data_IF_237535098839
#
_entry.id   IF_237535098839
#
_cell.length_a   1.000
_cell.length_b   1.000
_cell.length_c   1.000
_cell.angle_alpha   90.00
_cell.angle_beta   90.00
_cell.angle_gamma   90.00
#
_symmetry.space_group_name_H-M   'P 1'
#
loop_
_entity.id
_entity.type
_entity.pdbx_description
1 polymer ?
#
# COMPACT_ATOMS: atom_id res chain seq x y z
N UNK A 1 -6.12 -28.85 65.75
CA UNK A 1 -7.70 -28.31 66.22
C UNK A 1 -7.79 -26.80 65.35
N UNK A 2 -8.22 -26.66 64.97
CA UNK A 2 -8.50 -25.12 63.68
C UNK A 2 -7.69 -24.96 62.04
N UNK A 3 -8.43 -25.35 61.39
CA UNK A 3 -8.31 -25.05 59.84
C UNK A 3 -7.72 -23.36 59.75
N UNK A 4 -6.74 -24.11 58.59
CA UNK A 4 -6.41 -22.69 57.70
C UNK A 4 -7.18 -22.10 56.44
N UNK A 5 -8.09 -20.81 57.02
CA UNK A 5 -8.39 -20.30 55.49
C UNK A 5 -7.75 -19.95 54.58
N UNK A 6 -7.87 -20.69 53.28
CA UNK A 6 -7.55 -20.36 52.33
C UNK A 6 -7.71 -19.17 51.90
N UNK A 7 -7.37 -18.08 51.27
CA UNK A 7 -8.58 -17.01 50.46
C UNK A 7 -8.47 -17.57 48.67
N UNK A 8 -9.42 -17.20 48.48
CA UNK A 8 -9.93 -17.57 46.86
C UNK A 8 -8.87 -16.55 46.00
N UNK A 9 -8.60 -16.83 44.88
CA UNK A 9 -7.94 -15.94 43.82
C UNK A 9 -8.91 -15.89 42.67
N UNK A 10 -9.25 -14.70 42.30
CA UNK A 10 -10.11 -14.20 41.66
C UNK A 10 -9.69 -14.35 40.21
N UNK A 11 -10.57 -15.34 39.61
CA UNK A 11 -10.47 -15.61 37.62
C UNK A 11 -10.93 -14.43 37.20
N UNK A 12 -9.40 -14.22 36.83
CA UNK A 12 -9.32 -13.20 35.63
C UNK A 12 -9.84 -14.05 33.95
N UNK A 13 -10.96 -14.19 34.00
CA UNK A 13 -11.16 -14.70 32.82
C UNK A 13 -11.14 -13.08 31.78
N UNK A 14 -10.30 -12.79 31.59
CA UNK A 14 -10.66 -11.29 30.61
C UNK A 14 -10.92 -11.77 29.66
N UNK A 15 -12.35 -11.35 28.80
CA UNK A 15 -13.28 -11.78 28.01
C UNK A 15 -12.33 -11.76 26.62
N UNK A 16 -12.33 -12.85 25.65
CA UNK A 16 -11.98 -12.68 24.15
C UNK A 16 -12.84 -11.65 23.11
N UNK A 17 -14.11 -11.37 23.85
CA UNK A 17 -15.03 -10.71 23.33
C UNK A 17 -14.78 -8.92 22.72
N UNK A 18 -13.95 -8.59 23.65
CA UNK A 18 -13.26 -6.92 23.39
C UNK A 18 -12.30 -6.63 22.29
N UNK A 19 -11.75 -8.03 21.65
CA UNK A 19 -10.85 -8.12 20.12
C UNK A 19 -11.74 -8.10 18.89
N UNK A 20 -12.94 -8.64 18.78
CA UNK A 20 -13.54 -9.23 18.14
C UNK A 20 -14.31 -8.13 17.36
N UNK A 21 -14.49 -6.82 18.13
CA UNK A 21 -15.57 -6.32 17.76
C UNK A 21 -15.03 -5.05 16.61
N UNK A 22 -13.25 -4.80 17.03
CA UNK A 22 -12.50 -3.58 16.17
C UNK A 22 -12.32 -3.74 15.31
N UNK A 23 -12.38 -5.37 14.78
CA UNK A 23 -11.76 -6.06 13.46
C UNK A 23 -13.26 -6.15 12.26
N UNK A 24 -14.44 -5.98 12.88
CA UNK A 24 -15.57 -6.33 12.19
C UNK A 24 -15.81 -4.96 10.76
N UNK A 25 -15.40 -4.13 10.74
CA UNK A 25 -15.74 -2.90 9.75
C UNK A 25 -14.90 -3.45 8.23
N UNK A 26 -13.90 -4.07 8.91
CA UNK A 26 -12.75 -4.69 7.89
C UNK A 26 -13.37 -6.27 7.01
N UNK A 27 -13.79 -6.94 8.22
CA UNK A 27 -13.59 -8.47 7.95
C UNK A 27 -15.12 -8.41 6.94
N UNK A 28 -16.48 -7.05 7.94
CA UNK A 28 -17.34 -7.87 6.64
C UNK A 28 -17.03 -7.73 5.40
N UNK A 29 -16.19 -6.92 5.15
CA UNK A 29 -15.95 -6.19 3.44
C UNK A 29 -14.83 -7.12 2.98
N UNK A 30 -14.27 -7.69 3.76
CA UNK A 30 -12.98 -8.03 3.39
C UNK A 30 -12.74 -8.65 1.82
N UNK A 31 -13.67 -9.45 1.04
CA UNK A 31 -13.72 -9.32 -0.37
C UNK A 31 -13.47 -8.15 -1.18
N UNK A 32 -14.42 -7.33 -0.67
CA UNK A 32 -14.22 -5.89 -1.70
C UNK A 32 -12.90 -5.29 -1.53
N UNK A 33 -12.75 -5.00 -0.03
CA UNK A 33 -10.78 -4.56 0.01
C UNK A 33 -9.80 -5.45 -0.73
N UNK A 34 -10.21 -6.67 -1.02
CA UNK A 34 -8.91 -7.83 -1.18
C UNK A 34 -9.17 -6.82 -3.28
N UNK A 35 -10.63 -6.94 -3.61
CA UNK A 35 -10.91 -6.73 -4.77
C UNK A 35 -10.20 -5.20 -5.21
N UNK A 36 -10.32 -4.60 -4.54
CA UNK A 36 -9.85 -3.20 -4.56
C UNK A 36 -8.56 -3.03 -4.82
N UNK A 37 -7.71 -3.48 -3.26
CA UNK A 37 -6.07 -3.58 -3.87
C UNK A 37 -5.54 -4.61 -5.15
N UNK A 38 -6.24 -5.63 -5.63
CA UNK A 38 -5.88 -6.48 -6.44
C UNK A 38 -6.36 -5.32 -8.09
N UNK A 39 -7.38 -4.34 -7.99
CA UNK A 39 -7.03 -3.40 -8.88
C UNK A 39 -6.38 -2.28 -9.24
N UNK A 40 -6.12 -2.05 -7.86
CA UNK A 40 -5.08 -0.91 -7.47
C UNK A 40 -3.31 -1.48 -7.57
N UNK A 41 -3.39 -2.78 -7.59
CA UNK A 41 -2.19 -3.11 -7.94
C UNK A 41 -2.02 -3.49 -9.14
N UNK A 42 -2.73 -3.82 -10.09
CA UNK A 42 -3.25 -3.81 -11.40
C UNK A 42 -2.24 -2.44 -12.05
N UNK A 43 -3.23 -1.84 -11.94
CA UNK A 43 -2.99 -0.11 -12.15
C UNK A 43 -1.56 0.65 -11.78
N UNK A 44 -1.16 0.32 -11.09
CA UNK A 44 0.25 0.58 -10.34
C UNK A 44 1.37 -0.34 -11.00
N UNK A 45 1.45 -1.30 -11.73
CA UNK A 45 2.31 -1.89 -12.77
C UNK A 45 2.62 -0.95 -13.73
N UNK A 46 3.70 -1.60 -14.36
CA UNK A 46 3.82 -1.15 -15.94
C UNK A 46 2.65 -1.39 -16.81
N UNK A 47 2.06 -0.62 -17.13
CA UNK A 47 0.98 -0.71 -18.31
C UNK A 47 0.99 -1.64 -19.28
N UNK A 48 -0.22 -2.40 -19.35
CA UNK A 48 -0.70 -3.22 -20.41
C UNK A 48 -1.80 -2.82 -21.20
N UNK A 49 -2.08 -3.89 -22.42
CA UNK A 49 -3.00 -3.25 -23.30
C UNK A 49 -4.30 -3.49 -22.56
N UNK A 50 -4.40 -4.55 -21.66
CA UNK A 50 -5.94 -4.35 -21.04
C UNK A 50 -5.75 -3.25 -19.66
N UNK A 51 -5.11 -2.84 -19.57
CA UNK A 51 -5.19 -1.58 -18.10
C UNK A 51 -5.10 -0.39 -19.13
N UNK A 52 -4.73 -0.36 -20.38
CA UNK A 52 -5.07 0.94 -21.18
C UNK A 52 -6.29 1.30 -21.79
N UNK A 53 -7.01 -0.43 -21.97
CA UNK A 53 -8.23 -0.46 -23.06
C UNK A 53 -9.41 0.11 -21.61
N UNK A 54 -9.34 -0.58 -20.60
CA UNK A 54 -9.86 -0.36 -19.33
C UNK A 54 -10.24 1.20 -19.14
N UNK A 55 -9.09 1.98 -19.28
CA UNK A 55 -8.58 3.52 -18.84
C UNK A 55 -9.51 4.32 -20.02
N UNK A 56 -9.35 3.86 -21.13
CA UNK A 56 -10.09 4.53 -22.10
C UNK A 56 -11.57 4.31 -22.58
N UNK A 57 -11.60 3.03 -22.02
CA UNK A 57 -13.80 2.33 -21.88
C UNK A 57 -14.29 2.99 -20.79
N UNK A 58 -13.49 3.23 -19.77
CA UNK A 58 -13.59 3.82 -18.12
C UNK A 58 -14.25 2.50 -17.67
N UNK A 59 -14.19 1.29 -18.04
CA UNK A 59 -14.10 0.34 -17.20
C UNK A 59 -13.19 0.09 -15.46
N UNK A 60 -12.25 0.78 -15.70
CA UNK A 60 -11.95 1.13 -14.61
C UNK A 60 -12.01 1.77 -13.80
N UNK A 61 -12.94 2.83 -14.42
CA UNK A 61 -13.45 4.06 -13.36
C UNK A 61 -15.07 3.51 -12.68
N UNK A 62 -15.76 2.30 -13.85
CA UNK A 62 -16.88 1.51 -13.37
C UNK A 62 -16.38 0.81 -12.15
N UNK A 63 -15.46 0.31 -11.84
CA UNK A 63 -15.05 -0.62 -11.06
C UNK A 63 -14.55 -0.22 -9.85
N UNK A 64 -14.11 0.74 -10.33
CA UNK A 64 -13.64 1.64 -8.98
C UNK A 64 -14.76 2.07 -8.00
N UNK A 65 -15.37 2.95 -8.63
CA UNK A 65 -16.71 3.64 -8.48
C UNK A 65 -17.62 2.68 -7.36
N UNK A 66 -17.60 1.25 -7.74
CA UNK A 66 -18.46 0.37 -7.48
C UNK A 66 -18.23 -0.79 -6.63
N UNK A 67 -16.51 -0.49 -6.04
CA UNK A 67 -15.76 -1.13 -5.02
C UNK A 67 -15.75 -0.01 -4.14
N UNK A 68 -15.91 1.55 -3.74
CA UNK A 68 -15.37 2.53 -3.11
C UNK A 68 -16.80 3.09 -2.46
N UNK A 69 -18.02 2.13 -3.50
CA UNK A 69 -19.43 2.49 -2.90
C UNK A 69 -19.51 1.19 -1.95
N UNK A 70 -19.36 0.26 -2.27
CA UNK A 70 -19.41 -1.13 -1.87
C UNK A 70 -18.68 -0.88 -0.42
N UNK A 71 -17.39 -0.43 -0.06
CA UNK A 71 -16.96 -0.10 0.98
C UNK A 71 -17.33 0.71 1.69
N UNK A 72 -17.91 1.94 1.57
CA UNK A 72 -18.61 3.14 1.76
C UNK A 72 -17.46 4.05 2.41
N UNK A 73 -16.41 4.29 1.13
CA UNK A 73 -15.49 5.05 1.96
C UNK A 73 -16.00 6.52 0.80
N UNK A 74 -15.57 7.64 1.92
CA UNK A 74 -15.66 8.77 1.19
C UNK A 74 -14.19 9.24 0.99
N UNK A 75 -13.85 9.79 -0.05
CA UNK A 75 -12.62 10.22 -0.21
C UNK A 75 -13.13 11.88 -1.15
N UNK A 76 -12.03 12.65 -1.18
CA UNK A 76 -11.96 13.86 -1.42
C UNK A 76 -11.61 14.17 -2.79
N UNK A 77 -10.78 13.05 -3.61
CA UNK A 77 -10.55 12.70 -4.80
C UNK A 77 -11.65 12.53 -6.05
N UNK A 78 -11.68 12.90 -7.05
CA UNK A 78 -12.50 12.40 -7.97
C UNK A 78 -12.32 11.11 -8.28
N UNK A 79 -12.96 9.89 -8.81
CA UNK A 79 -13.04 8.62 -8.88
C UNK A 79 -12.91 8.50 -10.59
N UNK A 80 -12.77 9.71 -11.17
CA UNK A 80 -12.81 9.85 -12.26
C UNK A 80 -10.94 9.97 -12.73
N UNK A 81 -10.94 8.64 -13.74
CA UNK A 81 -9.24 9.50 -13.91
C UNK A 81 -9.28 10.40 -15.44
N UNK A 82 -7.95 11.35 -14.97
CA UNK A 82 -7.62 11.95 -15.86
C UNK A 82 -7.89 11.71 -17.26
N UNK A 83 -8.48 12.30 -18.55
CA UNK A 83 -8.14 12.31 -19.83
C UNK A 83 -6.58 11.76 -19.84
N UNK A 84 -6.42 11.18 -20.59
CA UNK A 84 -4.80 10.54 -21.18
C UNK A 84 -5.21 9.68 -21.81
N UNK A 85 -4.16 9.86 -23.43
CA UNK A 85 -4.17 8.43 -24.21
C UNK A 85 -3.58 7.47 -24.00
N UNK A 86 -4.06 6.29 -24.06
CA UNK A 86 -3.25 4.92 -23.53
C UNK A 86 -2.17 5.36 -23.98
N UNK A 87 -1.72 5.79 -25.23
CA UNK A 87 -0.32 5.52 -25.93
C UNK A 87 0.77 6.18 -25.38
N UNK A 88 0.05 7.16 -24.30
CA UNK A 88 1.27 7.90 -23.35
C UNK A 88 1.07 7.35 -22.03
N UNK A 89 0.59 6.59 -21.59
CA UNK A 89 0.79 5.50 -20.41
C UNK A 89 2.18 5.05 -20.50
N UNK A 90 2.53 4.11 -20.72
CA UNK A 90 3.59 3.14 -20.62
C UNK A 90 4.75 4.70 -20.75
N UNK A 91 4.81 5.74 -21.54
CA UNK A 91 5.82 6.78 -21.45
C UNK A 91 5.77 7.38 -19.99
N UNK A 92 4.61 8.24 -19.71
CA UNK A 92 4.30 8.34 -18.69
C UNK A 92 4.98 7.79 -16.90
N UNK A 93 4.58 6.45 -17.59
CA UNK A 93 5.29 5.53 -16.22
C UNK A 93 6.75 5.54 -15.90
N UNK A 94 7.18 5.34 -17.20
CA UNK A 94 8.51 5.26 -17.18
C UNK A 94 9.18 6.52 -16.45
N UNK A 95 8.47 7.77 -17.27
CA UNK A 95 9.18 9.09 -17.25
C UNK A 95 9.26 9.23 -15.15
N UNK A 96 7.71 8.87 -14.65
CA UNK A 96 8.05 9.39 -12.83
C UNK A 96 8.24 8.25 -12.26
N UNK A 97 7.85 7.19 -12.34
CA UNK A 97 8.97 5.75 -11.80
C UNK A 97 9.71 5.06 -11.93
N UNK A 98 10.43 4.95 -13.31
CA UNK A 98 11.33 4.30 -13.48
C UNK A 98 12.62 5.24 -13.09
N UNK A 99 12.71 6.56 -13.19
CA UNK A 99 13.63 7.41 -13.47
C UNK A 99 14.20 7.92 -14.52
N UNK A 100 13.75 8.14 -15.81
CA UNK A 100 14.19 8.39 -16.86
C UNK A 100 14.00 9.76 -17.10
N UNK A 101 13.07 10.72 -15.85
CA UNK A 101 13.53 12.23 -15.94
C UNK A 101 13.61 12.09 -14.39
N UNK A 102 14.46 13.36 -14.19
CA UNK A 102 14.86 13.85 -12.88
C UNK A 102 14.05 15.05 -12.30
N UNK A 103 13.76 15.42 -11.43
CA UNK A 103 13.08 14.27 -10.35
C UNK A 103 12.36 12.91 -10.16
N UNK A 104 11.96 12.28 -9.70
CA UNK A 104 11.14 10.52 -10.11
C UNK A 104 10.81 10.19 -9.23
N UNK A 105 9.68 9.88 -9.17
CA UNK A 105 9.48 9.14 -7.84
C UNK A 105 9.35 7.42 -7.84
N UNK A 106 10.34 7.24 -6.97
CA UNK A 106 10.06 5.59 -7.52
C UNK A 106 8.92 4.77 -6.53
N UNK A 107 8.24 3.90 -6.77
CA UNK A 107 7.00 2.98 -6.19
C UNK A 107 7.50 1.66 -5.82
N UNK A 108 8.36 2.01 -4.65
CA UNK A 108 8.94 0.87 -4.18
C UNK A 108 9.61 1.44 -2.61
N UNK A 109 8.90 1.30 -1.62
CA UNK A 109 9.25 1.36 -0.09
C UNK A 109 11.02 1.57 -0.01
N UNK A 110 11.49 0.88 -0.34
CA UNK A 110 13.21 0.46 0.20
C UNK A 110 13.69 2.13 -0.05
N UNK A 111 13.59 3.01 -0.87
CA UNK A 111 14.00 4.47 -1.78
C UNK A 111 13.64 5.43 -0.28
N UNK A 112 12.33 5.01 0.78
CA UNK A 112 11.94 6.43 1.55
C UNK A 112 12.51 5.50 2.90
N UNK A 113 12.81 4.24 3.15
CA UNK A 113 13.09 3.51 4.21
C UNK A 113 14.72 3.90 4.52
N UNK A 114 15.29 3.87 5.89
CA UNK A 114 16.30 3.81 6.59
C UNK A 114 17.02 2.63 6.31
N UNK A 115 18.17 2.07 6.12
CA UNK A 115 18.68 1.12 6.05
C UNK A 115 20.42 1.31 6.34
N UNK A 116 20.85 0.62 6.75
CA UNK A 116 22.39 0.03 7.20
C UNK A 116 23.75 0.79 6.40
N UNK A 117 23.53 0.04 5.05
CA UNK A 117 24.38 0.43 3.86
C UNK A 117 23.66 0.24 2.44
N UNK A 118 23.73 1.77 2.04
CA UNK A 118 23.00 1.56 1.00
C UNK A 118 24.11 1.59 -0.81
N UNK A 119 25.27 0.92 -0.16
CA UNK A 119 26.28 0.57 -1.19
C UNK A 119 26.36 -0.77 -1.90
N UNK A 120 25.29 -1.30 -0.70
CA UNK A 120 25.19 -3.11 -0.88
C UNK A 120 24.06 -3.39 -1.37
N UNK A 121 23.63 -2.80 -2.91
CA UNK A 121 22.51 -3.22 -3.71
C UNK A 121 21.70 -2.27 -4.43
N UNK A 122 22.00 -1.56 -4.28
CA UNK A 122 21.65 -0.11 -4.74
C UNK A 122 20.18 0.43 -4.22
N UNK A 123 19.44 1.62 -3.94
CA UNK A 123 18.27 2.13 -3.97
C UNK A 123 17.18 1.07 -3.66
N UNK A 124 16.73 0.27 -4.92
CA UNK A 124 15.50 -0.73 -4.37
C UNK A 124 15.82 -2.12 -3.81
N UNK A 125 16.97 -2.27 -2.92
CA UNK A 125 17.55 -3.98 -2.59
C UNK A 125 17.57 -2.98 -1.38
N UNK A 126 16.62 -2.58 -0.24
CA UNK A 126 16.59 -2.25 0.98
C UNK A 126 15.96 -3.23 1.57
N UNK A 127 16.06 -3.25 3.27
CA UNK A 127 15.45 -4.58 4.22
C UNK A 127 14.04 -4.51 3.57
N UNK A 128 13.03 -3.46 3.16
CA UNK A 128 11.90 -3.85 2.75
C UNK A 128 11.53 -4.63 1.67
N UNK A 129 12.46 -4.41 0.42
CA UNK A 129 12.72 -5.52 -0.68
C UNK A 129 13.18 -7.10 -0.34
N UNK A 130 14.24 -6.93 1.27
CA UNK A 130 14.36 -8.35 1.58
C UNK A 130 13.45 -8.73 2.21
N UNK A 131 12.59 -8.19 3.11
CA UNK A 131 11.51 -8.88 4.20
C UNK A 131 10.31 -9.22 2.67
N UNK A 132 10.02 -8.46 1.85
CA UNK A 132 9.28 -8.99 0.63
C UNK A 132 9.30 -10.01 0.10
N UNK A 133 10.85 -10.25 -0.08
CA UNK A 133 11.24 -11.60 -0.89
C UNK A 133 10.94 -12.82 0.18
N UNK A 134 11.71 -12.85 1.09
CA UNK A 134 11.24 -13.86 2.08
C UNK A 134 9.60 -14.05 2.32
N UNK A 135 8.78 -13.14 2.15
CA UNK A 135 7.44 -13.58 2.27
C UNK A 135 6.62 -14.31 1.18
N UNK A 136 7.40 -13.45 -0.05
CA UNK A 136 6.84 -14.41 -1.24
C UNK A 136 7.42 -15.88 -1.37
N UNK A 137 8.55 -15.87 -0.56
CA UNK A 137 9.33 -17.72 -0.78
C UNK A 137 8.58 -18.38 0.24
N UNK A 138 7.84 -17.84 1.39
CA UNK A 138 7.32 -18.76 1.92
C UNK A 138 5.65 -18.93 1.56
N UNK A 139 5.22 -18.52 0.87
CA UNK A 139 4.30 -18.73 -0.28
C UNK A 139 4.39 -19.63 -1.19
N UNK A 140 5.46 -19.94 -2.15
CA UNK A 140 5.69 -20.50 -2.90
C UNK A 140 5.76 -19.88 -4.35
N UNK A 141 5.72 -18.62 -4.02
CA UNK A 141 5.51 -17.45 -5.04
C UNK A 141 6.61 -16.62 -5.38
N UNK A 142 7.11 -16.36 -6.78
CA UNK A 142 8.79 -15.75 -7.44
C UNK A 142 7.79 -13.95 -7.89
N UNK A 143 9.25 -13.08 -7.29
CA UNK A 143 9.30 -11.81 -7.13
C UNK A 143 8.98 -11.76 -9.25
N UNK A 144 8.25 -11.26 -9.71
CA UNK A 144 9.30 -10.74 -11.14
C UNK A 144 10.29 -10.02 -11.40
N UNK A 145 11.19 -10.01 -12.16
CA UNK A 145 12.18 -9.52 -12.40
C UNK A 145 11.99 -8.24 -12.70
N UNK A 146 10.73 -7.61 -13.33
CA UNK A 146 10.85 -6.48 -13.72
C UNK A 146 10.70 -5.60 -12.74
N UNK A 147 10.36 -6.49 -11.34
CA UNK A 147 10.15 -5.31 -10.33
C UNK A 147 10.74 -5.59 -8.74
N UNK A 148 11.28 -4.40 -8.10
CA UNK A 148 11.67 -4.68 -6.81
C UNK A 148 10.45 -5.33 -5.54
N UNK A 149 10.97 -6.12 -4.95
CA UNK A 149 10.20 -6.76 -4.18
C UNK A 149 9.12 -6.03 -3.37
N UNK A 150 9.36 -5.21 -2.66
CA UNK A 150 8.53 -4.15 -1.89
C UNK A 150 8.34 -3.22 -3.34
N UNK A 151 7.97 -2.90 -4.34
CA UNK A 151 6.78 -2.23 -5.28
C UNK A 151 6.05 -1.98 -4.82
N UNK A 152 5.20 -1.30 -4.90
CA UNK A 152 3.47 -1.00 -4.07
C UNK A 152 2.88 -1.71 -4.76
N UNK A 153 2.63 -2.24 -6.09
CA UNK A 153 1.74 -3.14 -6.82
C UNK A 153 1.95 -4.56 -6.48
N UNK A 154 3.27 -4.63 -5.74
CA UNK A 154 3.46 -6.16 -4.92
C UNK A 154 3.34 -6.09 -3.35
N UNK A 155 3.01 -5.19 -2.90
CA UNK A 155 2.75 -4.71 -1.66
C UNK A 155 1.00 -5.01 -1.74
N UNK A 156 0.53 -4.08 -2.47
CA UNK A 156 -1.12 -4.37 -3.03
C UNK A 156 -1.57 -5.78 -2.44
N UNK A 157 -1.01 -6.77 -3.80
CA UNK A 157 -1.27 -7.86 -4.00
C UNK A 157 -0.69 -8.62 -2.85
N UNK A 158 0.32 -8.59 -2.42
CA UNK A 158 0.33 -9.28 -1.43
C UNK A 158 -0.43 -9.04 0.28
N UNK A 159 -0.97 -8.28 0.69
CA UNK A 159 -2.31 -7.63 0.87
C UNK A 159 -3.68 -8.49 0.56
N UNK A 160 -4.04 -8.66 -0.73
CA UNK A 160 -4.83 -9.29 -1.15
C UNK A 160 -5.05 -10.51 -0.60
N UNK A 161 -3.43 -11.19 -0.53
CA UNK A 161 -3.73 -12.33 -0.40
C UNK A 161 -3.49 -12.68 1.12
N UNK A 162 -3.50 -11.84 2.26
CA UNK A 162 -3.84 -11.64 3.41
C UNK A 162 -4.92 -11.59 3.63
N UNK A 163 -6.05 -10.66 2.75
CA UNK A 163 -7.52 -10.68 3.10
C UNK A 163 -7.91 -12.01 2.66
N UNK A 164 -7.64 -12.36 1.62
CA UNK A 164 -8.39 -13.92 0.61
C UNK A 164 -8.10 -15.04 2.13
N UNK A 165 -6.79 -14.73 2.54
CA UNK A 165 -6.40 -15.84 3.48
C UNK A 165 -6.91 -16.24 4.94
N UNK A 166 -7.98 -14.59 5.05
CA UNK A 166 -8.61 -14.25 6.49
C UNK A 166 -7.52 -14.00 7.40
N UNK A 167 -6.53 -13.71 7.75
CA UNK A 167 -5.91 -13.20 8.28
C UNK A 167 -5.67 -11.66 8.61
N UNK A 168 -6.47 -11.46 9.22
CA UNK A 168 -6.84 -10.00 8.98
C UNK A 168 -5.73 -9.15 10.53
N UNK A 169 -5.11 -9.92 11.15
CA UNK A 169 -4.00 -9.68 12.45
C UNK A 169 -2.47 -9.58 11.50
N UNK A 170 -2.37 -10.58 10.78
CA UNK A 170 -1.24 -10.19 9.49
C UNK A 170 -1.38 -9.24 8.60
N UNK A 171 -2.68 -8.73 8.13
CA UNK A 171 -3.04 -8.15 7.35
C UNK A 171 -2.98 -6.32 7.85
N UNK A 172 -3.55 -6.27 8.75
CA UNK A 172 -3.28 -4.99 10.11
C UNK A 172 -1.83 -4.58 10.18
N UNK A 173 -1.07 -5.80 10.42
CA UNK A 173 0.43 -5.68 10.74
C UNK A 173 0.81 -5.84 9.75
N UNK A 174 0.91 -6.15 8.78
CA UNK A 174 1.57 -5.54 7.34
C UNK A 174 1.05 -4.23 6.70
N UNK A 175 -0.20 -3.88 6.68
CA UNK A 175 -0.39 -1.97 6.36
C UNK A 175 0.01 -1.03 7.66
N UNK A 176 0.43 -1.88 8.61
CA UNK A 176 1.75 -0.76 9.57
C UNK A 176 2.55 -0.45 9.19
N UNK A 177 3.41 -1.89 8.80
CA UNK A 177 4.56 -1.69 8.63
C UNK A 177 5.53 -0.92 7.37
N UNK A 178 4.39 -1.47 6.21
CA UNK A 178 4.63 -1.63 4.64
C UNK A 178 4.21 -0.16 3.88
N UNK A 179 3.30 0.50 4.49
CA UNK A 179 2.23 1.66 4.36
C UNK A 179 2.69 2.78 4.67
N UNK A 180 3.77 3.25 5.53
CA UNK A 180 3.77 4.42 6.55
C UNK A 180 4.41 5.23 5.29
N UNK A 181 5.38 4.94 4.11
CA UNK A 181 5.84 5.87 3.18
C UNK A 181 4.74 6.66 1.99
N UNK A 182 3.45 6.27 1.72
CA UNK A 182 2.89 6.51 0.78
C UNK A 182 2.68 8.04 0.77
N UNK A 183 2.43 8.90 1.90
CA UNK A 183 2.74 10.34 1.88
C UNK A 183 4.08 10.98 1.01
N UNK A 184 5.47 10.20 1.63
CA UNK A 184 6.23 10.88 0.92
C UNK A 184 6.04 10.15 -0.61
N UNK A 185 5.52 9.68 -0.78
CA UNK A 185 5.39 8.73 -2.99
C UNK A 185 4.88 9.75 -3.04
N UNK A 186 3.35 10.17 -2.50
CA UNK A 186 2.88 11.47 -3.51
C UNK A 186 3.45 12.65 -3.28
N UNK A 187 4.29 13.15 -2.38
CA UNK A 187 4.90 14.41 -2.45
C UNK A 187 5.92 14.31 -3.55
N UNK A 188 6.39 13.07 -3.74
CA UNK A 188 7.80 12.43 -5.02
C UNK A 188 7.28 12.79 -6.33
N UNK A 189 5.60 12.38 -6.43
CA UNK A 189 5.02 12.18 -7.50
C UNK A 189 4.73 13.66 -8.07
N UNK A 190 4.43 14.31 -6.71
CA UNK A 190 4.08 16.26 -7.05
C UNK A 190 5.37 16.63 -7.76
N UNK A 191 6.63 16.33 -6.71
CA UNK A 191 7.68 17.29 -7.19
C UNK A 191 8.19 16.80 -8.61
N UNK A 192 8.02 15.39 -9.28
CA UNK A 192 8.52 15.15 -10.22
C UNK A 192 8.44 15.96 -11.53
N UNK A 193 9.08 15.85 -12.56
CA UNK A 193 9.33 16.18 -13.84
C UNK A 193 8.35 15.86 -14.98
N UNK A 194 7.54 14.36 -14.63
CA UNK A 194 7.27 14.00 -15.46
C UNK A 194 5.85 14.17 -15.53
N UNK A 195 4.84 14.48 -16.69
CA UNK A 195 3.51 14.50 -17.11
C UNK A 195 3.50 13.32 -17.23
N UNK A 196 2.45 12.81 -16.28
CA UNK A 196 2.22 11.41 -15.62
C UNK A 196 0.31 11.90 -15.25
N UNK A 197 -0.14 11.95 -15.84
CA UNK A 197 -1.50 13.14 -14.77
C UNK A 197 -2.77 11.46 -14.64
N UNK A 198 -2.51 9.85 -15.04
CA UNK A 198 -3.08 9.25 -14.64
C UNK A 198 -2.30 8.48 -13.29
N UNK A 199 -1.27 8.13 -13.38
CA UNK A 199 -0.43 8.03 -12.50
C UNK A 199 -0.01 8.45 -11.58
N UNK A 200 -0.19 10.06 -11.72
CA UNK A 200 -0.30 11.17 -10.39
C UNK A 200 -1.58 10.90 -9.46
N UNK A 201 -2.74 10.38 -9.86
CA UNK A 201 -4.18 10.62 -9.75
C UNK A 201 -4.56 9.01 -9.03
N UNK A 202 -3.74 8.05 -9.50
CA UNK A 202 -3.17 6.55 -8.87
C UNK A 202 -2.77 6.91 -7.72
N UNK A 203 -1.86 7.22 -7.18
CA UNK A 203 -1.16 7.79 -6.27
C UNK A 203 -1.91 8.81 -5.19
N UNK A 204 -2.34 9.87 -5.56
CA UNK A 204 -3.21 9.96 -4.29
C UNK A 204 -4.82 9.63 -4.34
N UNK A 205 -4.94 8.87 -5.14
CA UNK A 205 -5.93 7.82 -5.07
C UNK A 205 -5.81 7.11 -4.05
N UNK A 206 -4.53 6.21 -3.88
CA UNK A 206 -4.19 5.14 -3.38
C UNK A 206 -3.54 5.58 -1.99
N UNK A 207 -2.87 7.22 -1.62
CA UNK A 207 -2.70 7.30 -0.46
C UNK A 207 -3.90 7.84 0.45
N UNK A 208 -5.00 8.43 0.13
CA UNK A 208 -6.64 8.83 0.36
C UNK A 208 -6.95 7.86 0.98
N UNK A 209 -6.70 6.53 -0.08
CA UNK A 209 -7.04 5.09 0.90
C UNK A 209 -6.82 4.47 1.52
N UNK A 210 -5.81 4.67 1.56
CA UNK A 210 -4.53 4.48 3.60
C UNK A 210 -5.04 5.22 4.22
N UNK A 211 -5.27 6.53 4.00
CA UNK A 211 -6.04 7.31 4.83
C UNK A 211 -7.32 6.35 5.77
N UNK A 212 -8.00 6.60 5.04
CA UNK A 212 -9.01 5.44 5.43
C UNK A 212 -9.03 4.62 6.21
N UNK A 213 -8.06 3.87 5.48
CA UNK A 213 -7.67 2.39 6.08
C UNK A 213 -6.85 2.11 7.52
N UNK A 214 -6.28 3.60 7.13
CA UNK A 214 -5.15 3.40 9.01
C UNK A 214 -6.47 3.92 10.01
N UNK A 215 -7.33 4.74 9.74
CA UNK A 215 -8.41 4.96 10.92
C UNK A 215 -9.07 3.80 10.87
N UNK A 216 -9.63 3.15 9.90
CA UNK A 216 -10.41 1.79 10.25
C UNK A 216 -10.13 0.73 10.57
N UNK A 217 -8.54 0.90 11.20
CA UNK A 217 -7.36 -0.36 11.22
C UNK A 217 -6.55 0.18 12.51
N UNK A 218 -7.13 1.43 12.90
CA UNK A 218 -6.43 2.44 14.64
C UNK A 218 -4.88 2.36 14.19
N UNK A 219 -4.28 2.52 12.87
CA UNK A 219 -2.81 2.85 12.75
C UNK A 219 -2.49 4.20 12.94
N UNK A 220 -1.14 4.81 13.71
CA UNK A 220 -0.81 5.73 13.53
C UNK A 220 -0.85 6.41 12.24
N UNK A 221 -1.00 7.43 11.72
CA UNK A 221 -0.41 8.53 10.45
C UNK A 221 0.41 8.58 10.65
N UNK A 222 1.98 8.84 9.91
CA UNK A 222 3.44 9.27 9.57
C UNK A 222 3.17 10.72 9.72
N UNK A 223 4.19 11.24 10.81
CA UNK A 223 4.22 12.33 11.01
C UNK A 223 4.55 13.28 9.78
N UNK A 224 4.51 14.94 9.96
CA UNK A 224 4.99 15.76 8.09
C UNK A 224 6.82 15.48 8.69
N UNK A 225 7.62 15.77 9.88
CA UNK A 225 8.60 15.35 9.91
C UNK A 225 9.59 13.89 9.26
N UNK A 226 8.66 12.85 9.18
CA UNK A 226 8.93 11.43 8.79
C UNK A 226 8.53 11.60 7.27
N UNK A 227 7.52 12.10 7.17
CA UNK A 227 8.01 12.14 5.64
C UNK A 227 8.86 12.98 4.97
N UNK A 228 9.42 14.32 5.72
CA UNK A 228 10.65 14.89 4.73
C UNK A 228 11.51 14.33 5.27
N UNK A 229 11.82 13.11 6.59
CA UNK A 229 13.02 12.32 6.58
C UNK A 229 13.18 11.38 4.84
N UNK A 230 12.11 11.02 5.20
CA UNK A 230 12.14 9.92 3.64
C UNK A 230 11.98 10.22 2.58
N UNK A 231 12.16 12.03 2.26
CA UNK A 231 11.82 12.42 1.04
C UNK A 231 13.48 12.87 0.75
N UNK A 232 13.69 13.13 2.05
CA UNK A 232 15.47 13.56 1.70
C UNK A 232 16.16 12.79 1.50
N UNK A 233 15.79 11.09 1.53
CA UNK A 233 16.36 9.88 1.13
C UNK A 233 16.59 9.96 -0.40
N UNK A 234 15.38 10.10 -1.04
CA UNK A 234 15.17 9.82 -2.43
C UNK A 234 15.88 11.24 -3.09
N UNK A 235 16.16 12.36 -2.67
CA UNK A 235 16.93 13.74 -3.45
C UNK A 235 18.11 13.04 -3.63
N UNK A 236 18.67 14.43 -4.73
CA UNK A 236 19.78 14.07 -5.48
C UNK A 236 20.93 13.77 -4.62
N UNK A 237 21.17 14.76 -2.90
CA UNK A 237 22.27 14.55 -2.11
C UNK A 237 21.86 13.09 -1.22
N UNK A 238 20.59 12.31 -1.50
CA UNK A 238 20.36 11.24 -0.47
C UNK A 238 21.22 9.86 -0.92
#
# INVERSE_FOLDING_TARGET
>A
MSPTDSPDSPDRSASSDDRDDLDRPVLERSQSWRDLHVLLANALRHPDEQFSDAIETGEFEAQLRSLVSTLDVDLAISLSPPLEESSGLTAAYIDLFEGRRQPYAPPAESPYRAWYDRDEGGLMNGPAAAEMRQRYRAIDATVPDAYAADHVALLLEYESLLLEAGDHDAYRSFARSHFEWLPALRRATDAAAAEAPVYRWLVVLLDELFVVLRDRLELSEPTTADVERMLGRIGPDG
#
